data_IF_401163450231
#
_entry.id   IF_401163450231
#
_cell.length_a   1.000
_cell.length_b   1.000
_cell.length_c   1.000
_cell.angle_alpha   90.00
_cell.angle_beta   90.00
_cell.angle_gamma   90.00
#
_symmetry.space_group_name_H-M   'P 1'
#
loop_
_entity.id
_entity.type
_entity.pdbx_description
1 polymer ?
#
# COMPACT_ATOMS: atom_id res chain seq x y z
N UNK A 1 -8.85 1.45 8.35
CA UNK A 1 -9.75 2.30 7.33
C UNK A 1 -10.33 1.44 6.21
N UNK A 2 -11.59 1.31 6.12
CA UNK A 2 -12.23 0.29 5.39
C UNK A 2 -11.63 0.82 3.56
N UNK A 3 -11.71 -0.15 2.62
CA UNK A 3 -10.77 -0.32 1.79
C UNK A 3 -11.46 0.85 0.42
N UNK A 4 -12.74 0.41 0.42
CA UNK A 4 -13.41 1.86 -0.37
C UNK A 4 -12.96 3.36 0.22
N UNK A 5 -12.55 3.64 1.06
CA UNK A 5 -12.28 4.88 2.06
C UNK A 5 -10.95 5.27 1.56
N UNK A 6 -9.60 4.02 1.25
CA UNK A 6 -8.15 4.07 1.39
C UNK A 6 -7.74 4.18 -0.15
N UNK A 7 -9.03 3.52 -1.11
CA UNK A 7 -8.78 3.76 -2.57
C UNK A 7 -8.51 5.08 -2.85
N UNK A 8 -9.64 5.95 -2.40
CA UNK A 8 -10.15 7.31 -2.70
C UNK A 8 -9.51 8.00 -2.02
N UNK A 9 -8.98 8.02 -0.72
CA UNK A 9 -8.42 8.78 0.28
C UNK A 9 -6.42 8.75 -0.71
N UNK A 10 -6.16 7.61 -0.51
CA UNK A 10 -4.71 7.00 -1.13
C UNK A 10 -4.46 7.12 -2.32
N UNK A 11 -5.61 6.66 -3.32
CA UNK A 11 -5.82 6.69 -4.65
C UNK A 11 -5.04 5.27 -5.19
N UNK A 12 -5.27 4.36 -3.95
CA UNK A 12 -4.50 2.74 -3.98
C UNK A 12 -5.52 2.09 -5.66
N UNK A 13 -4.79 1.64 -6.22
CA UNK A 13 -5.73 0.59 -6.97
C UNK A 13 -5.88 -0.64 -6.51
N UNK A 14 -7.15 -1.13 -7.07
CA UNK A 14 -7.56 -2.09 -6.60
C UNK A 14 -8.70 -3.14 -7.31
N UNK A 15 -8.03 -4.01 -7.95
CA UNK A 15 -6.97 -4.82 -8.31
C UNK A 15 -6.22 -4.06 -9.04
N UNK A 16 -4.51 -4.64 -9.17
CA UNK A 16 -3.41 -3.77 -9.53
C UNK A 16 -1.89 -5.46 -9.60
N UNK A 17 -1.08 -4.75 -10.56
CA UNK A 17 0.26 -5.92 -9.92
C UNK A 17 0.88 -5.26 -9.39
N UNK A 18 1.99 -5.90 -8.60
CA UNK A 18 3.44 -5.41 -7.93
C UNK A 18 4.19 -4.39 -8.83
N UNK A 19 4.15 -4.51 -10.09
CA UNK A 19 4.63 -4.05 -11.22
C UNK A 19 4.18 -2.38 -10.90
N UNK A 20 2.79 -2.68 -11.42
CA UNK A 20 2.14 -1.54 -11.18
C UNK A 20 2.31 -0.49 -9.95
N UNK A 21 2.24 -1.39 -9.01
CA UNK A 21 1.96 -0.07 -7.59
C UNK A 21 3.80 0.25 -7.42
N UNK A 22 5.13 -0.96 -7.93
CA UNK A 22 6.68 -0.07 -7.87
C UNK A 22 6.68 0.99 -8.89
N UNK A 23 5.99 1.04 -9.88
CA UNK A 23 5.94 2.56 -10.51
C UNK A 23 5.42 3.63 -10.36
N UNK A 24 4.56 3.58 -9.13
CA UNK A 24 3.52 4.79 -8.30
C UNK A 24 4.48 5.01 -7.26
N UNK A 25 4.70 4.41 -6.47
CA UNK A 25 5.33 4.06 -5.35
C UNK A 25 6.60 3.58 -4.93
N UNK A 26 7.15 4.45 -3.92
CA UNK A 26 8.96 4.46 -3.62
C UNK A 26 9.16 2.86 -2.59
N UNK A 27 8.07 2.52 -1.69
CA UNK A 27 7.99 1.58 -0.76
C UNK A 27 7.54 0.60 -1.12
N UNK A 28 8.10 -0.23 -1.76
CA UNK A 28 6.99 -1.69 -1.81
C UNK A 28 7.58 -3.05 -1.37
N UNK A 29 7.64 -4.07 -1.04
CA UNK A 29 7.75 -5.16 -0.06
C UNK A 29 7.47 -6.41 -0.38
N UNK A 30 7.94 -7.52 -1.12
CA UNK A 30 7.03 -8.67 -0.90
C UNK A 30 7.60 -9.14 0.33
N UNK A 31 6.81 -9.73 1.43
CA UNK A 31 6.30 -10.31 2.90
C UNK A 31 5.59 -11.55 2.43
N UNK A 32 6.33 -12.39 2.63
CA UNK A 32 5.46 -13.58 2.45
C UNK A 32 4.76 -13.43 1.69
N UNK A 33 3.28 -14.25 1.58
CA UNK A 33 2.23 -14.33 0.30
C UNK A 33 1.89 -12.40 0.17
N UNK A 34 2.38 -12.00 1.07
CA UNK A 34 1.59 -9.88 0.77
C UNK A 34 2.55 -9.26 0.07
N UNK A 35 2.30 -8.21 -0.39
CA UNK A 35 3.01 -7.24 -0.67
C UNK A 35 2.75 -5.88 -0.22
N UNK A 36 3.27 -5.26 0.59
CA UNK A 36 3.44 -4.13 1.37
C UNK A 36 3.50 -2.88 0.84
N UNK A 37 2.98 -1.76 1.00
CA UNK A 37 3.27 -0.44 0.11
C UNK A 37 3.27 0.52 1.41
N UNK A 38 4.50 1.23 1.37
CA UNK A 38 4.13 2.70 1.96
C UNK A 38 4.23 3.88 1.33
N UNK A 39 2.97 4.69 1.00
CA UNK A 39 3.07 5.91 0.38
C UNK A 39 3.01 6.51 0.48
N UNK A 40 2.66 8.27 0.38
CA UNK A 40 2.59 9.84 0.87
C UNK A 40 1.58 10.47 0.23
N UNK A 41 0.64 11.44 1.05
CA UNK A 41 -0.03 12.67 0.13
C UNK A 41 0.37 13.69 0.69
N UNK A 42 0.08 14.95 0.09
CA UNK A 42 -0.54 16.03 1.01
C UNK A 42 -1.32 16.50 1.14
N UNK A 43 -1.74 16.68 2.29
CA UNK A 43 -3.71 16.93 2.50
C UNK A 43 -3.75 18.07 2.57
N UNK A 44 -3.07 19.06 2.31
CA UNK A 44 -3.41 20.47 1.87
C UNK A 44 -2.22 21.14 3.05
N UNK A 45 -2.03 20.50 3.49
CA UNK A 45 -0.18 21.24 4.56
C UNK A 45 1.40 20.84 3.85
N UNK A 46 1.46 21.51 3.50
CA UNK A 46 3.28 21.48 3.12
C UNK A 46 4.52 20.48 3.74
N UNK A 47 2.89 19.37 4.55
CA UNK A 47 3.92 18.06 4.90
C UNK A 47 3.29 16.88 4.22
N UNK A 48 4.01 15.86 3.64
CA UNK A 48 3.82 14.72 3.54
C UNK A 48 3.53 13.92 4.19
N UNK A 49 1.73 13.27 4.19
CA UNK A 49 1.31 12.15 5.35
C UNK A 49 1.52 10.92 5.00
N UNK A 50 2.24 10.00 5.65
CA UNK A 50 2.67 8.30 5.10
C UNK A 50 1.26 7.73 5.50
N UNK A 51 1.43 6.55 4.77
CA UNK A 51 0.43 5.58 4.61
C UNK A 51 0.88 4.38 4.48
N UNK A 52 0.67 2.81 5.42
CA UNK A 52 0.84 1.80 4.76
C UNK A 52 -0.05 1.22 4.14
N UNK A 53 0.06 0.22 3.49
CA UNK A 53 -1.31 -0.58 2.58
C UNK A 53 -0.47 -2.10 2.52
N UNK A 54 -1.61 -2.94 2.34
CA UNK A 54 -1.38 -4.35 2.48
C UNK A 54 -2.16 -4.78 0.99
N UNK A 55 -1.62 -5.35 0.32
CA UNK A 55 -2.33 -6.56 -0.78
C UNK A 55 -1.58 -7.33 -0.19
N UNK A 56 -3.04 -8.37 -1.13
CA UNK A 56 -2.67 -9.87 -1.03
C UNK A 56 -2.97 -10.06 -2.53
N UNK A 57 -2.41 -11.87 -2.93
CA UNK A 57 -2.13 -12.30 -4.15
C UNK A 57 -3.77 -12.85 -4.23
N UNK A 58 -4.05 -12.68 -5.62
CA UNK A 58 -5.50 -12.88 -5.91
C UNK A 58 -5.74 -14.28 -6.45
N UNK A 59 -4.65 -14.33 -7.14
CA UNK A 59 -4.13 -15.58 -8.12
C UNK A 59 -2.87 -15.86 -7.64
N UNK A 60 -2.77 -17.66 -8.63
CA UNK A 60 -1.40 -18.22 -8.25
C UNK A 60 0.06 -17.71 -9.25
N UNK A 61 -0.52 -16.39 -9.65
CA UNK A 61 0.98 -15.94 -10.18
C UNK A 61 1.13 -15.01 -8.68
N UNK A 62 2.70 -15.56 -8.47
CA UNK A 62 3.42 -15.01 -7.42
C UNK A 62 4.19 -13.53 -7.60
N UNK A 63 4.36 -13.54 -8.84
CA UNK A 63 5.68 -12.76 -9.97
C UNK A 63 4.59 -11.26 -9.78
N UNK A 64 5.86 -10.23 -10.27
CA UNK A 64 5.16 -9.19 -10.51
C UNK A 64 4.46 -8.44 -11.46
N UNK A 65 4.16 -9.82 -11.89
CA UNK A 65 2.41 -9.24 -12.94
C UNK A 65 1.37 -10.01 -12.59
N UNK A 66 1.44 -10.78 -10.92
CA UNK A 66 0.23 -11.40 -10.83
C UNK A 66 -0.30 -10.48 -10.17
N UNK A 67 -1.76 -10.95 -9.99
CA UNK A 67 -2.49 -9.56 -9.62
C UNK A 67 -2.86 -9.72 -7.92
N UNK A 68 -3.08 -9.25 -7.85
CA UNK A 68 -3.25 -8.16 -6.05
C UNK A 68 -4.55 -7.61 -5.85
N UNK A 69 -4.50 -8.08 -4.86
CA UNK A 69 -6.02 -6.67 -4.78
C UNK A 69 -5.76 -6.48 -2.95
N UNK A 70 -6.03 -5.24 -2.84
CA UNK A 70 -5.92 -4.31 -1.04
C UNK A 70 -6.87 -4.99 -0.33
N UNK A 71 -5.89 -5.56 0.74
CA UNK A 71 -6.70 -6.30 2.02
C UNK A 71 -6.51 -5.40 3.16
N UNK A 72 -5.57 -4.18 3.40
CA UNK A 72 -5.96 -3.77 4.75
C UNK A 72 -5.02 -1.90 3.83
N UNK A 73 -5.27 -1.10 4.82
CA UNK A 73 -4.86 0.46 4.88
C UNK A 73 -5.13 1.10 5.99
N UNK A 74 -3.90 1.74 6.16
CA UNK A 74 -3.82 2.40 7.51
C UNK A 74 -4.88 3.14 7.75
N UNK A 75 -5.28 3.57 8.78
CA UNK A 75 -6.15 4.55 9.37
C UNK A 75 -5.30 6.10 10.35
N UNK A 76 -4.27 5.26 10.82
CA UNK A 76 -3.04 6.43 11.02
C UNK A 76 -2.84 7.07 10.02
N UNK A 77 -2.07 7.90 10.08
CA UNK A 77 -0.87 8.87 8.88
C UNK A 77 0.52 8.70 10.09
N UNK A 78 1.29 8.25 8.98
CA UNK A 78 2.86 8.42 10.04
C UNK A 78 3.55 9.36 9.57
N UNK A 79 4.43 9.75 10.35
CA UNK A 79 6.01 10.63 10.19
C UNK A 79 6.65 10.21 8.87
N UNK A 80 6.99 9.25 8.41
CA UNK A 80 7.60 8.83 8.02
C UNK A 80 7.67 7.52 7.21
N UNK A 81 7.93 6.84 5.92
CA UNK A 81 7.31 5.17 5.10
C UNK A 81 8.30 4.09 6.47
N UNK A 82 8.80 4.51 6.96
CA UNK A 82 10.22 3.17 7.87
C UNK A 82 8.68 3.51 8.81
N UNK A 83 7.87 3.87 9.21
CA UNK A 83 6.46 3.20 10.37
C UNK A 83 5.39 3.29 9.65
N UNK A 84 5.02 3.24 8.45
CA UNK A 84 4.33 2.88 7.31
C UNK A 84 4.66 1.59 7.18
N UNK A 85 5.58 1.47 6.78
CA UNK A 85 5.72 -0.10 6.93
C UNK A 85 5.61 -1.22 7.60
N UNK A 86 6.19 -0.67 8.92
CA UNK A 86 6.40 -1.08 10.00
C UNK A 86 4.98 -1.41 10.25
N UNK A 87 4.31 -0.65 10.32
CA UNK A 87 2.10 -0.99 10.27
C UNK A 87 1.67 -1.92 9.52
N UNK A 88 2.54 -1.90 8.17
CA UNK A 88 2.07 -3.41 7.04
C UNK A 88 2.40 -4.42 7.67
N UNK A 89 3.60 -4.43 7.65
CA UNK A 89 4.47 -6.00 8.81
C UNK A 89 3.34 -6.39 9.54
N UNK A 90 2.80 -5.65 10.23
CA UNK A 90 1.84 -6.40 11.48
C UNK A 90 0.84 -6.96 11.18
N UNK A 91 0.32 -6.45 9.69
CA UNK A 91 -1.25 -6.58 9.45
C UNK A 91 -1.53 -8.24 9.10
#
# INVERSE_FOLDING_TARGET
>A
MMINEAMRTYRLPNPTTPEDIECRWSKVLNFGDKVLLAGYYYNGKNKPCYFGAVYEHLDDDLSCEGTIGLAAASEVEFEDDGHAIAWAMQQ
#
